data_IF_900412561250
#
_entry.id   IF_900412561250
#
_cell.length_a   1.000
_cell.length_b   1.000
_cell.length_c   1.000
_cell.angle_alpha   90.00
_cell.angle_beta   90.00
_cell.angle_gamma   90.00
#
_symmetry.space_group_name_H-M   'P 1'
#
loop_
_entity.id
_entity.type
_entity.pdbx_description
1 polymer ?
#
# COMPACT_ATOMS: atom_id res chain seq x y z
N UNK A 1 -2.26 -15.00 -31.86
CA UNK A 1 -0.86 -14.60 -30.85
C UNK A 1 -0.17 -16.00 -29.52
N UNK A 2 0.18 -16.51 -29.96
CA UNK A 2 0.10 -18.00 -28.53
C UNK A 2 0.60 -17.20 -27.54
N UNK A 3 0.68 -17.49 -26.70
CA UNK A 3 0.63 -17.78 -25.19
C UNK A 3 1.89 -16.94 -24.58
N UNK A 4 2.92 -17.78 -25.19
CA UNK A 4 4.38 -17.85 -24.96
C UNK A 4 4.98 -16.30 -26.11
N UNK A 5 4.50 -16.08 -26.70
CA UNK A 5 4.74 -15.20 -27.88
C UNK A 5 4.42 -13.67 -27.06
N UNK A 6 2.92 -13.64 -26.27
CA UNK A 6 2.94 -12.23 -25.78
C UNK A 6 3.36 -12.45 -24.36
N UNK A 7 4.35 -13.65 -23.52
CA UNK A 7 5.22 -13.53 -22.82
C UNK A 7 6.67 -12.85 -22.99
N UNK A 8 7.12 -13.24 -23.80
CA UNK A 8 8.14 -12.48 -24.36
C UNK A 8 7.94 -11.01 -24.89
N UNK A 9 7.40 -10.72 -25.36
CA UNK A 9 6.97 -9.50 -25.46
C UNK A 9 6.88 -8.42 -24.47
N UNK A 10 6.12 -9.36 -23.47
CA UNK A 10 5.93 -8.62 -21.92
C UNK A 10 7.32 -8.09 -21.23
N UNK A 11 8.26 -9.17 -21.33
CA UNK A 11 9.57 -9.18 -20.75
C UNK A 11 10.51 -8.21 -21.64
N UNK A 12 10.56 -8.22 -23.19
CA UNK A 12 11.29 -7.31 -23.89
C UNK A 12 10.74 -5.85 -23.32
N UNK A 13 9.42 -5.82 -22.91
CA UNK A 13 8.94 -4.33 -22.57
C UNK A 13 9.50 -3.99 -21.39
N UNK A 14 9.59 -4.63 -20.37
CA UNK A 14 9.93 -4.74 -19.05
C UNK A 14 11.54 -4.05 -18.86
N UNK A 15 12.12 -5.07 -20.06
CA UNK A 15 13.57 -4.57 -19.87
C UNK A 15 13.93 -3.24 -20.73
N UNK A 16 13.23 -2.89 -21.05
CA UNK A 16 13.40 -1.61 -21.89
C UNK A 16 12.63 -0.38 -21.30
N UNK A 17 12.07 -0.58 -20.12
CA UNK A 17 11.72 -0.12 -18.67
C UNK A 17 12.53 0.40 -17.78
N UNK A 18 12.52 1.63 -17.90
CA UNK A 18 14.03 2.33 -17.43
C UNK A 18 13.78 3.07 -16.33
N UNK A 19 12.47 3.57 -16.32
CA UNK A 19 11.55 4.39 -15.10
C UNK A 19 11.19 3.59 -14.02
N UNK A 20 12.26 3.49 -12.80
CA UNK A 20 11.72 3.07 -11.46
C UNK A 20 10.56 3.10 -10.81
N UNK A 21 9.83 4.29 -11.08
CA UNK A 21 8.37 4.33 -10.48
C UNK A 21 7.27 3.61 -11.47
N UNK A 22 7.53 3.00 -12.46
CA UNK A 22 6.69 2.37 -12.98
C UNK A 22 7.04 1.38 -13.18
N UNK A 23 8.39 0.52 -12.50
CA UNK A 23 8.64 -0.76 -12.00
C UNK A 23 8.07 -1.48 -10.70
N UNK A 24 8.03 -0.04 -9.54
CA UNK A 24 7.08 -0.59 -8.80
C UNK A 24 5.99 -0.55 -8.63
N UNK A 25 5.63 0.09 -9.49
CA UNK A 25 3.66 -0.09 -9.87
C UNK A 25 3.18 -1.34 -10.57
N UNK A 26 4.30 -1.95 -11.24
CA UNK A 26 4.21 -3.34 -12.04
C UNK A 26 4.27 -4.39 -10.65
N UNK A 27 5.24 -4.33 -9.99
CA UNK A 27 5.43 -5.20 -8.47
C UNK A 27 4.98 -4.79 -8.04
N UNK A 28 3.96 -3.94 -7.81
CA UNK A 28 2.75 -3.65 -6.53
C UNK A 28 1.58 -4.14 -7.46
N UNK A 29 1.16 -4.55 -8.30
CA UNK A 29 0.58 -5.13 -9.44
C UNK A 29 0.60 -6.73 -9.16
N UNK A 30 1.54 -7.20 -9.01
CA UNK A 30 1.81 -8.45 -9.21
C UNK A 30 1.68 -8.90 -7.42
N UNK A 31 1.80 -7.99 -6.74
CA UNK A 31 1.69 -8.72 -5.12
C UNK A 31 0.14 -8.53 -4.62
N UNK A 32 -0.94 -7.44 -5.70
CA UNK A 32 -2.11 -7.22 -5.58
C UNK A 32 -2.69 -8.71 -6.09
N UNK A 33 -1.79 -9.07 -7.38
CA UNK A 33 -2.63 -10.28 -7.96
C UNK A 33 -2.71 -11.95 -7.34
N UNK A 34 -1.02 -11.79 -5.96
CA UNK A 34 -0.58 -12.99 -5.92
C UNK A 34 -1.01 -13.26 -3.91
N UNK A 35 -1.40 -11.98 -3.51
CA UNK A 35 -1.64 -11.86 -2.17
C UNK A 35 -2.84 -11.09 -2.34
N UNK A 36 -4.03 -11.14 -1.37
CA UNK A 36 -5.73 -11.03 -1.41
C UNK A 36 -4.97 -9.23 -0.57
N UNK A 37 -4.30 -8.56 -1.39
CA UNK A 37 -4.06 -7.35 -0.86
C UNK A 37 -5.15 -6.36 -0.74
N UNK A 38 -6.02 -5.29 0.49
CA UNK A 38 -7.01 -5.12 0.43
C UNK A 38 -6.78 -3.65 0.83
N UNK A 39 -5.91 -3.38 0.68
CA UNK A 39 -5.43 -1.94 1.21
C UNK A 39 -4.00 -1.50 0.94
N UNK A 40 -3.74 -0.46 0.39
CA UNK A 40 -2.68 0.41 0.31
C UNK A 40 -2.31 1.29 1.25
N UNK A 41 -1.40 1.38 1.71
CA UNK A 41 -0.97 2.68 2.81
C UNK A 41 -0.11 4.18 2.55
N UNK A 42 -0.15 5.06 3.37
CA UNK A 42 0.09 6.58 2.33
C UNK A 42 1.61 6.43 2.05
N UNK A 43 2.40 5.64 2.25
CA UNK A 43 3.32 4.84 1.90
C UNK A 43 3.68 4.88 0.50
N UNK A 44 2.77 4.03 -0.13
CA UNK A 44 2.08 3.13 -1.02
C UNK A 44 2.43 1.51 -0.98
N UNK A 45 2.57 1.02 0.09
CA UNK A 45 3.37 0.02 0.72
C UNK A 45 1.72 -0.86 0.84
N UNK A 46 1.56 -2.21 0.21
CA UNK A 46 0.82 -3.08 0.19
C UNK A 46 0.45 -3.60 1.62
N UNK A 47 -0.77 -3.76 2.10
CA UNK A 47 -1.92 -4.03 3.06
C UNK A 47 -2.09 -5.24 2.64
N UNK A 48 -1.84 -6.64 3.48
CA UNK A 48 -2.41 -7.96 3.20
C UNK A 48 -3.88 -7.78 4.44
N UNK A 49 -5.01 -8.46 4.04
CA UNK A 49 -6.18 -8.57 5.16
C UNK A 49 -5.64 -8.84 6.41
N UNK A 50 -4.93 -9.79 6.50
CA UNK A 50 -4.17 -9.65 8.09
C UNK A 50 -4.01 -8.60 8.92
N UNK A 51 -2.64 -8.03 8.21
CA UNK A 51 -2.26 -6.39 8.34
C UNK A 51 -3.56 -5.11 8.50
N UNK A 52 -4.17 -5.54 7.77
CA UNK A 52 -5.57 -4.62 7.86
C UNK A 52 -6.28 -5.04 9.37
N UNK A 53 -6.88 -6.10 9.16
CA UNK A 53 -7.52 -6.21 10.57
C UNK A 53 -6.68 -6.28 11.80
N UNK A 54 -5.54 -6.39 11.87
CA UNK A 54 -4.70 -5.90 12.48
C UNK A 54 -4.53 -4.39 13.05
N UNK A 55 -4.48 -3.58 12.21
CA UNK A 55 -4.56 -2.24 12.17
C UNK A 55 -5.80 -1.87 13.06
N UNK A 56 -6.72 -2.10 12.34
CA UNK A 56 -8.29 -2.07 12.52
C UNK A 56 -8.81 -2.16 14.36
N UNK A 57 -8.11 -3.62 15.07
CA UNK A 57 -8.03 -3.46 15.92
C UNK A 57 -7.00 -2.95 17.37
N UNK A 58 -6.12 -2.49 16.42
CA UNK A 58 -5.32 -1.84 17.11
C UNK A 58 -5.30 -0.31 17.25
N UNK A 59 -6.20 -0.18 16.44
CA UNK A 59 -7.40 1.47 16.30
C UNK A 59 -8.12 1.41 17.27
N UNK A 60 -9.13 0.38 17.06
CA UNK A 60 -9.95 -0.05 18.42
C UNK A 60 -9.50 0.03 20.29
N UNK A 61 -8.46 -0.47 20.17
CA UNK A 61 -7.54 -0.86 21.04
C UNK A 61 -7.38 0.99 21.56
N UNK A 62 -6.87 1.94 21.22
CA UNK A 62 -5.64 3.17 21.14
C UNK A 62 -6.96 3.78 21.58
N UNK A 63 -8.32 3.98 21.14
CA UNK A 63 -9.74 4.24 21.19
C UNK A 63 -10.00 4.22 22.82
N UNK A 64 -10.09 2.74 22.68
CA UNK A 64 -10.39 2.17 24.17
C UNK A 64 -9.53 2.86 25.30
N UNK A 65 -8.67 2.12 25.01
CA UNK A 65 -7.45 3.02 25.77
C UNK A 65 -7.30 4.54 25.99
N UNK A 66 -8.02 5.47 25.87
CA UNK A 66 -8.12 6.91 25.73
C UNK A 66 -6.81 7.24 25.37
N UNK A 67 -5.92 6.69 24.38
CA UNK A 67 -4.64 7.45 23.59
C UNK A 67 -5.45 7.67 22.04
N UNK A 68 -6.43 9.03 22.47
CA UNK A 68 -7.31 9.59 21.04
C UNK A 68 -6.41 10.93 20.86
N UNK A 69 -6.78 11.68 19.98
CA UNK A 69 -5.67 13.21 20.08
C UNK A 69 -7.17 13.92 19.96
N UNK A 70 -7.94 15.20 20.42
CA UNK A 70 -9.00 15.19 20.26
C UNK A 70 -8.84 16.60 18.92
N UNK A 71 -9.79 17.24 18.76
CA UNK A 71 -9.56 18.18 17.49
C UNK A 71 -9.19 19.26 18.34
N UNK A 72 -9.36 19.76 19.20
CA UNK A 72 -8.65 20.63 20.17
C UNK A 72 -7.30 20.68 20.44
N UNK A 73 -6.69 19.60 20.57
CA UNK A 73 -5.38 18.53 20.95
C UNK A 73 -4.43 19.19 19.58
N UNK A 74 -4.94 18.94 18.63
CA UNK A 74 -4.40 18.74 17.53
C UNK A 74 -4.83 20.64 16.64
N UNK A 75 -5.57 20.86 16.35
CA UNK A 75 -5.17 22.85 16.51
C UNK A 75 -4.24 23.02 17.58
N UNK A 76 -4.26 22.89 18.98
CA UNK A 76 -2.76 23.20 19.64
C UNK A 76 -1.25 23.19 18.62
N UNK A 77 -1.64 21.76 18.72
CA UNK A 77 0.27 21.11 17.75
C UNK A 77 -0.13 21.77 16.77
N UNK A 78 -0.71 21.93 15.90
CA UNK A 78 -0.61 22.33 14.54
C UNK A 78 0.26 24.28 14.48
N UNK A 79 -0.28 25.09 15.51
CA UNK A 79 -0.09 25.74 16.14
C UNK A 79 1.18 26.25 16.70
N UNK A 80 2.12 25.18 17.37
CA UNK A 80 3.42 24.85 17.34
C UNK A 80 4.54 24.39 16.71
N UNK A 81 3.92 24.21 15.08
CA UNK A 81 4.66 24.15 14.32
C UNK A 81 4.71 25.22 13.24
#
# INVERSE_FOLDING_TARGET
MDLAARKLEFIDWLIDLKDENKIDKILSLKYVIEKEIVALTISGHPLDKEEYIKRVNEADKRISSGQFTTIEDLEKEIKKW
#
